data_IF_159858237076
#
_entry.id   IF_159858237076
#
_cell.length_a   1.000
_cell.length_b   1.000
_cell.length_c   1.000
_cell.angle_alpha   90.00
_cell.angle_beta   90.00
_cell.angle_gamma   90.00
#
_symmetry.space_group_name_H-M   'P 1'
#
loop_
_entity.id
_entity.type
_entity.pdbx_description
1 polymer ?
#
# COMPACT_ATOMS: atom_id res chain seq x y z
N UNK A 1 7.23 -7.06 -31.23
CA UNK A 1 7.77 -7.51 -29.70
C UNK A 1 7.05 -6.68 -28.96
N UNK A 2 6.89 -7.43 -27.98
CA UNK A 2 6.34 -6.72 -26.45
C UNK A 2 7.67 -5.96 -26.03
N UNK A 3 7.32 -4.93 -25.36
CA UNK A 3 7.54 -3.78 -24.41
C UNK A 3 8.22 -4.31 -23.25
N UNK A 4 7.14 -5.43 -22.32
CA UNK A 4 7.02 -6.25 -21.35
C UNK A 4 8.13 -7.29 -21.30
N UNK A 5 8.88 -7.27 -20.20
CA UNK A 5 9.72 -8.83 -19.91
C UNK A 5 8.87 -10.07 -19.28
N UNK A 6 9.11 -10.77 -19.02
CA UNK A 6 8.33 -12.15 -18.75
C UNK A 6 8.74 -11.84 -17.13
N UNK A 7 9.97 -11.46 -16.76
CA UNK A 7 10.10 -11.32 -15.57
C UNK A 7 8.85 -9.96 -14.58
N UNK A 8 8.70 -9.11 -15.60
CA UNK A 8 7.58 -7.61 -15.38
C UNK A 8 5.89 -8.51 -15.56
N UNK A 9 5.55 -9.91 -16.00
CA UNK A 9 4.43 -10.05 -16.20
C UNK A 9 4.45 -11.40 -14.70
N UNK A 10 5.97 -11.71 -14.61
CA UNK A 10 5.75 -12.62 -13.01
C UNK A 10 5.34 -11.16 -11.82
N UNK A 11 6.13 -9.98 -11.96
CA UNK A 11 6.00 -9.05 -11.23
C UNK A 11 4.57 -8.69 -10.77
N UNK A 12 4.01 -8.30 -12.14
CA UNK A 12 2.42 -7.79 -12.33
C UNK A 12 1.46 -8.82 -11.45
N UNK A 13 1.45 -10.30 -11.80
CA UNK A 13 0.83 -11.00 -11.29
C UNK A 13 0.99 -11.50 -9.99
N UNK A 14 2.03 -11.08 -9.50
CA UNK A 14 2.33 -11.01 -7.69
C UNK A 14 1.32 -9.98 -6.98
N UNK A 15 1.97 -8.98 -7.71
CA UNK A 15 1.06 -7.46 -7.08
C UNK A 15 -0.59 -7.70 -7.15
N UNK A 16 -1.27 -7.86 -8.66
CA UNK A 16 -2.38 -8.15 -8.76
C UNK A 16 -3.07 -9.49 -7.77
N UNK A 17 -2.40 -10.42 -7.04
CA UNK A 17 -2.75 -11.38 -6.23
C UNK A 17 -2.23 -10.65 -4.67
N UNK A 18 -1.65 -10.08 -4.65
CA UNK A 18 -1.65 -9.42 -3.23
C UNK A 18 -3.12 -8.13 -2.98
N UNK A 19 -3.43 -7.68 -4.34
CA UNK A 19 -4.44 -6.86 -4.12
C UNK A 19 -6.03 -7.39 -4.20
N UNK A 20 -5.79 -8.49 -5.37
CA UNK A 20 -7.32 -9.61 -4.85
C UNK A 20 -7.23 -10.06 -3.37
N UNK A 21 -5.95 -10.71 -2.58
CA UNK A 21 -6.46 -11.59 -1.33
C UNK A 21 -6.45 -10.30 -0.15
N UNK A 22 -6.08 -8.82 -0.19
CA UNK A 22 -6.69 -7.48 0.37
C UNK A 22 -8.16 -7.85 0.33
N UNK A 23 -8.62 -7.85 -1.08
CA UNK A 23 -10.00 -7.87 -1.26
C UNK A 23 -10.74 -8.68 -0.60
N UNK A 24 -10.27 -9.58 -0.02
CA UNK A 24 -11.03 -11.16 0.89
C UNK A 24 -10.91 -12.16 -0.21
N UNK A 25 -9.97 -12.37 -1.37
CA UNK A 25 -9.73 -13.43 -2.36
C UNK A 25 -10.51 -13.32 -3.81
N UNK A 26 -10.74 -14.10 -4.37
CA UNK A 26 -11.26 -14.29 -5.81
C UNK A 26 -12.90 -14.27 -5.46
N UNK A 27 -13.08 -15.08 -5.30
CA UNK A 27 -14.54 -15.60 -4.10
C UNK A 27 -15.61 -14.29 -4.04
N UNK A 28 -14.70 -12.88 -3.16
CA UNK A 28 -15.72 -11.63 -2.54
C UNK A 28 -15.59 -10.89 -3.24
N UNK A 29 -13.98 -10.81 -4.08
CA UNK A 29 -13.99 -9.15 -5.48
C UNK A 29 -14.76 -9.74 -6.50
N UNK A 30 -14.90 -10.94 -6.68
CA UNK A 30 -16.13 -11.08 -8.36
C UNK A 30 -17.61 -10.46 -7.63
N UNK A 31 -17.56 -9.96 -6.72
CA UNK A 31 -19.11 -9.43 -6.32
C UNK A 31 -18.76 -8.00 -6.81
N UNK A 32 -17.95 -7.31 -6.14
CA UNK A 32 -17.25 -5.58 -6.70
C UNK A 32 -16.76 -5.31 -8.13
N UNK A 33 -16.58 -6.54 -9.01
CA UNK A 33 -16.14 -6.59 -10.72
C UNK A 33 -16.94 -7.00 -11.42
N UNK A 34 -16.62 -6.50 -12.50
CA UNK A 34 -17.40 -7.73 -13.65
C UNK A 34 -16.90 -8.63 -14.03
N UNK A 35 -15.83 -9.16 -13.41
CA UNK A 35 -15.05 -10.48 -13.58
C UNK A 35 -15.52 -11.86 -12.69
N UNK A 36 -15.55 -12.86 -13.06
CA UNK A 36 -15.97 -13.67 -12.09
C UNK A 36 -14.94 -14.72 -11.55
N UNK A 37 -15.16 -15.40 -10.43
CA UNK A 37 -14.15 -15.83 -9.59
C UNK A 37 -12.86 -16.68 -10.58
N UNK A 38 -13.35 -17.25 -11.89
CA UNK A 38 -12.39 -18.29 -12.82
C UNK A 38 -11.24 -17.28 -13.37
N UNK A 39 -11.63 -16.05 -13.63
CA UNK A 39 -11.17 -15.08 -14.04
C UNK A 39 -9.66 -14.46 -13.31
N UNK A 40 -10.56 -13.59 -12.15
CA UNK A 40 -9.65 -13.38 -11.45
C UNK A 40 -8.46 -14.26 -11.07
N UNK A 41 -8.42 -15.80 -10.56
CA UNK A 41 -7.49 -16.84 -10.54
C UNK A 41 -6.86 -16.85 -11.67
N UNK A 42 -6.85 -16.61 -12.99
CA UNK A 42 -5.99 -16.67 -14.06
C UNK A 42 -5.10 -15.53 -14.30
N UNK A 43 -5.59 -14.01 -13.57
CA UNK A 43 -5.00 -13.40 -13.42
C UNK A 43 -3.40 -13.26 -12.85
N UNK A 44 -3.91 -13.73 -11.46
CA UNK A 44 -3.36 -13.83 -10.26
C UNK A 44 -2.17 -15.37 -10.58
N UNK A 45 -2.61 -16.47 -10.50
CA UNK A 45 -1.80 -17.18 -10.45
C UNK A 45 -0.43 -16.86 -11.62
N UNK A 46 0.31 -17.56 -11.31
CA UNK A 46 1.99 -17.48 -11.67
C UNK A 46 2.18 -18.61 -12.85
N UNK A 47 1.61 -19.04 -13.12
CA UNK A 47 1.87 -20.51 -14.33
C UNK A 47 2.03 -19.92 -15.64
N UNK A 48 2.87 -20.98 -16.34
CA UNK A 48 2.73 -19.74 -17.87
C UNK A 48 1.51 -19.90 -18.75
N UNK A 49 1.16 -21.01 -18.36
CA UNK A 49 -0.36 -21.28 -19.35
C UNK A 49 -1.53 -19.86 -18.77
N UNK A 50 -1.33 -19.37 -18.08
CA UNK A 50 -1.96 -17.99 -17.69
C UNK A 50 -1.30 -16.77 -17.79
N UNK A 51 -0.01 -17.47 -18.21
CA UNK A 51 0.84 -15.64 -18.13
C UNK A 51 0.81 -14.46 -19.46
N UNK A 52 -0.28 -15.41 -20.69
CA UNK A 52 -1.19 -14.19 -21.14
C UNK A 52 -2.31 -13.37 -20.44
N UNK A 53 -2.97 -13.86 -19.59
CA UNK A 53 -3.88 -13.21 -18.57
C UNK A 53 -3.31 -12.55 -17.71
N UNK A 54 -3.34 -11.00 -17.87
CA UNK A 54 -3.26 -9.57 -17.02
C UNK A 54 -4.79 -9.43 -16.88
N UNK A 55 -4.58 -8.50 -15.46
CA UNK A 55 -5.59 -7.79 -15.21
C UNK A 55 -6.10 -6.72 -15.91
N UNK A 56 -7.32 -6.50 -16.50
CA UNK A 56 -7.81 -5.20 -17.22
C UNK A 56 -7.20 -4.36 -16.63
N UNK A 57 -6.89 -3.09 -16.69
CA UNK A 57 -6.80 -1.31 -16.60
C UNK A 57 -8.50 -1.70 -15.19
N UNK A 58 -9.32 -1.64 -16.38
CA UNK A 58 -10.39 -1.46 -14.93
C UNK A 58 -10.72 -2.10 -13.89
N UNK A 59 -10.52 -3.47 -13.97
CA UNK A 59 -10.32 -4.39 -12.63
C UNK A 59 -9.27 -3.95 -11.77
N UNK A 60 -8.21 -3.69 -12.31
CA UNK A 60 -6.91 -3.30 -11.42
C UNK A 60 -7.27 -1.99 -10.56
N UNK A 61 -7.73 -0.99 -10.69
CA UNK A 61 -8.42 -0.30 -10.54
C UNK A 61 -9.31 -0.48 -9.08
N UNK A 62 -10.67 -1.22 -9.73
CA UNK A 62 -11.19 -1.81 -8.92
C UNK A 62 -10.73 -2.36 -7.63
N UNK A 63 -9.57 -3.41 -8.14
CA UNK A 63 -9.07 -4.28 -6.88
C UNK A 63 -8.00 -3.42 -5.75
N UNK A 64 -7.58 -1.93 -6.53
CA UNK A 64 -7.43 -0.92 -5.51
C UNK A 64 -7.69 -0.38 -4.81
N UNK A 65 -9.02 -0.26 -4.97
CA UNK A 65 -10.22 0.76 -5.01
C UNK A 65 -10.94 -0.12 -3.51
N UNK A 66 -11.08 -1.23 -3.94
CA UNK A 66 -11.25 -2.45 -2.70
C UNK A 66 -10.44 -2.89 -1.61
N UNK A 67 -9.38 -2.79 -2.01
CA UNK A 67 -7.88 -3.06 -1.38
C UNK A 67 -8.01 -2.06 -0.45
N UNK A 68 -8.81 -0.56 -0.41
CA UNK A 68 -8.63 0.36 0.14
C UNK A 68 -6.76 1.08 0.12
N UNK A 69 -5.76 0.77 -0.80
CA UNK A 69 -4.81 1.16 -0.91
C UNK A 69 -4.02 1.00 -2.46
N UNK A 70 -3.47 1.82 -3.04
CA UNK A 70 -2.40 1.85 -4.61
C UNK A 70 -1.88 0.86 -4.77
N UNK A 71 -2.04 -0.48 -4.40
CA UNK A 71 -0.75 -1.71 -4.69
C UNK A 71 -0.62 -1.49 -6.30
N UNK A 72 -1.77 -1.64 -6.96
CA UNK A 72 -1.31 -2.04 -8.84
C UNK A 72 -0.54 -0.67 -9.48
N UNK A 73 -1.72 0.57 -9.07
CA UNK A 73 -1.05 1.29 -9.59
C UNK A 73 0.58 2.11 -9.20
N UNK A 74 1.13 1.73 -7.44
CA UNK A 74 2.03 1.91 -7.36
C UNK A 74 3.34 1.23 -8.37
N UNK A 75 2.81 -0.04 -8.57
CA UNK A 75 4.02 -0.91 -8.93
C UNK A 75 4.07 -0.41 -10.51
N UNK A 76 3.36 0.27 -11.07
CA UNK A 76 2.63 0.52 -12.41
C UNK A 76 4.00 1.69 -12.82
N UNK A 77 3.62 2.65 -11.44
CA UNK A 77 4.29 4.17 -11.51
C UNK A 77 6.06 3.69 -11.35
N UNK A 78 6.21 2.54 -10.69
CA UNK A 78 7.38 2.03 -10.16
C UNK A 78 8.42 2.12 -11.80
N UNK A 79 7.41 1.05 -11.92
CA UNK A 79 7.69 0.42 -13.39
C UNK A 79 8.18 1.19 -14.62
N UNK A 80 7.92 2.30 -14.70
CA UNK A 80 7.60 3.59 -15.36
C UNK A 80 8.82 4.18 -15.16
N UNK A 81 9.42 4.26 -13.57
CA UNK A 81 10.21 5.45 -13.02
C UNK A 81 9.32 6.76 -13.08
N UNK A 82 8.46 6.20 -11.56
CA UNK A 82 7.57 7.26 -11.19
C UNK A 82 7.13 7.29 -9.84
N UNK A 83 7.20 7.92 -9.20
CA UNK A 83 6.30 7.93 -7.90
C UNK A 83 5.12 8.30 -7.76
N UNK A 84 4.47 7.81 -7.05
CA UNK A 84 2.89 7.83 -6.75
C UNK A 84 2.53 8.99 -5.62
N UNK A 85 1.80 9.78 -5.96
CA UNK A 85 1.45 10.92 -5.29
C UNK A 85 0.03 10.85 -5.31
N UNK A 86 -0.92 10.99 -4.05
CA UNK A 86 -2.02 11.44 -4.09
C UNK A 86 -2.61 12.98 -4.23
N UNK A 87 -3.86 12.64 -4.88
CA UNK A 87 -4.25 14.23 -5.46
C UNK A 87 -4.71 15.24 -4.45
N UNK A 88 -5.35 14.39 -3.44
CA UNK A 88 -6.19 15.33 -2.33
C UNK A 88 -5.07 15.64 -1.38
N UNK A 89 -3.88 15.73 -1.67
CA UNK A 89 -2.89 16.59 -1.26
C UNK A 89 -3.35 17.52 -2.07
N UNK A 90 -4.16 18.68 -1.83
CA UNK A 90 -4.23 20.19 -2.06
C UNK A 90 -2.54 20.35 -1.87
N UNK A 91 -2.33 21.02 -2.83
CA UNK A 91 -0.60 22.09 -2.83
C UNK A 91 -1.57 23.32 -2.08
N UNK A 92 -1.47 23.13 -1.13
CA UNK A 92 -1.76 23.93 0.52
C UNK A 92 -0.66 23.12 1.23
N UNK A 93 1.03 22.58 1.24
CA UNK A 93 1.66 22.59 1.73
C UNK A 93 2.14 23.63 2.76
N UNK A 94 1.70 23.80 3.80
CA UNK A 94 2.25 24.79 4.90
C UNK A 94 3.31 24.87 4.99
N UNK A 95 3.94 25.54 4.67
CA UNK A 95 5.67 25.16 5.03
C UNK A 95 5.98 24.36 6.07
N UNK A 96 6.86 23.89 6.29
CA UNK A 96 7.36 22.98 7.45
C UNK A 96 7.74 24.09 9.06
N UNK A 97 6.63 23.91 9.67
CA UNK A 97 6.62 24.37 11.02
C UNK A 97 7.09 23.69 12.27
N UNK A 98 7.35 24.47 13.46
CA UNK A 98 8.03 23.68 14.53
C UNK A 98 7.08 22.86 15.17
N UNK A 99 5.74 23.04 14.68
CA UNK A 99 4.58 22.42 15.32
C UNK A 99 5.22 20.94 14.70
N UNK A 100 5.21 20.16 13.23
CA UNK A 100 5.21 19.00 12.73
C UNK A 100 6.65 18.63 13.26
N UNK A 101 7.62 18.99 14.00
CA UNK A 101 8.53 18.41 14.40
C UNK A 101 8.09 18.03 15.54
N UNK A 102 7.10 18.66 16.28
CA UNK A 102 6.57 18.20 17.96
C UNK A 102 5.33 17.13 17.86
N UNK A 103 4.69 17.35 16.40
CA UNK A 103 3.48 16.09 16.01
C UNK A 103 4.32 14.84 15.91
N UNK A 104 5.85 14.77 15.20
CA UNK A 104 6.40 13.82 14.88
C UNK A 104 6.77 12.71 15.64
N UNK A 105 8.09 14.33 17.30
CA UNK A 105 8.41 13.34 18.07
C UNK A 105 7.08 12.94 19.51
N UNK A 106 6.21 13.26 19.14
CA UNK A 106 4.94 12.51 19.98
C UNK A 106 4.92 11.77 19.24
N UNK A 107 4.45 11.12 18.35
CA UNK A 107 3.94 10.11 17.37
C UNK A 107 4.97 9.23 17.55
N UNK A 108 6.36 9.20 17.64
CA UNK A 108 7.82 8.77 17.74
C UNK A 108 7.78 7.95 19.03
N UNK A 109 7.27 9.19 20.09
CA UNK A 109 7.94 8.76 21.47
C UNK A 109 6.55 7.84 22.25
N UNK A 110 5.37 7.77 21.37
CA UNK A 110 4.10 7.26 21.41
C UNK A 110 4.56 5.66 21.68
N UNK A 111 5.38 5.24 19.93
CA UNK A 111 5.66 3.86 19.56
C UNK A 111 6.50 3.36 20.64
N UNK A 112 7.99 3.78 20.74
CA UNK A 112 9.19 3.51 21.47
C UNK A 112 8.72 3.43 22.92
N UNK A 113 7.54 4.06 23.32
CA UNK A 113 6.95 4.06 24.76
C UNK A 113 6.46 2.22 25.05
N UNK A 114 5.50 2.55 24.32
CA UNK A 114 4.57 0.81 23.61
C UNK A 114 5.80 -0.30 23.29
N UNK A 115 6.25 0.11 22.91
CA UNK A 115 7.87 -0.96 22.34
C UNK A 115 8.26 -1.21 23.49
N UNK A 116 8.89 -0.54 24.66
CA UNK A 116 9.34 -0.61 25.71
C UNK A 116 8.93 -1.64 26.47
N UNK A 117 7.58 -1.30 27.07
CA UNK A 117 6.75 -1.77 27.71
C UNK A 117 5.92 -3.34 27.40
N UNK A 118 6.02 -3.49 25.67
CA UNK A 118 5.75 -4.24 25.45
C UNK A 118 6.80 -5.56 25.42
N UNK A 119 7.91 -5.21 25.23
CA UNK A 119 9.36 -5.94 25.51
C UNK A 119 9.95 -6.13 27.39
N UNK A 120 9.00 -5.55 28.03
CA UNK A 120 9.48 -5.68 29.42
C UNK A 120 9.70 -7.10 30.06
N UNK A 121 8.17 -7.86 29.44
CA UNK A 121 8.46 -9.60 29.75
C UNK A 121 8.85 -10.45 28.96
N UNK A 122 9.42 -9.90 27.71
CA UNK A 122 9.86 -10.63 26.61
C UNK A 122 9.02 -11.73 26.02
N UNK A 123 7.77 -11.41 26.32
CA UNK A 123 7.07 -12.00 25.30
C UNK A 123 5.33 -11.09 24.74
N UNK A 124 6.32 -10.43 23.52
CA UNK A 124 4.56 -9.36 23.06
C UNK A 124 3.15 -10.25 23.04
N UNK A 125 2.13 -9.69 23.63
CA UNK A 125 0.98 -10.57 23.57
C UNK A 125 0.13 -9.80 22.58
N UNK A 126 -0.82 -11.00 22.19
CA UNK A 126 -1.89 -10.24 20.96
C UNK A 126 -2.55 -8.86 21.32
N UNK A 127 -2.65 -8.85 22.70
CA UNK A 127 -3.02 -6.99 22.52
C UNK A 127 -1.97 -5.84 22.02
N UNK A 128 -1.19 -6.51 22.75
CA UNK A 128 0.40 -5.16 22.87
C UNK A 128 0.11 -5.17 21.08
N UNK A 129 0.34 -6.19 20.26
CA UNK A 129 0.87 -6.32 18.79
C UNK A 129 -0.04 -5.28 17.87
N UNK A 130 -1.56 -5.13 18.82
CA UNK A 130 -2.92 -4.59 18.22
C UNK A 130 -2.46 -3.00 18.82
N UNK A 131 -2.05 -2.85 19.64
CA UNK A 131 -1.80 -1.55 20.27
C UNK A 131 -0.17 -1.02 19.30
N UNK A 132 0.77 -1.91 19.05
CA UNK A 132 1.79 -1.14 18.42
C UNK A 132 1.52 -1.43 16.70
N UNK A 133 0.82 -2.23 16.07
CA UNK A 133 0.61 -1.83 15.01
C UNK A 133 -0.33 -0.28 14.92
N UNK A 134 -1.44 0.06 15.64
CA UNK A 134 -2.31 0.73 15.56
C UNK A 134 -1.34 2.34 15.80
N UNK A 135 -0.38 2.31 16.72
CA UNK A 135 0.39 3.74 16.69
C UNK A 135 1.73 3.60 15.52
N UNK A 136 1.89 2.28 15.13
CA UNK A 136 2.42 2.47 13.79
C UNK A 136 1.85 3.21 12.62
N UNK A 137 0.92 3.03 12.65
CA UNK A 137 -0.36 3.12 11.59
C UNK A 137 -0.29 4.56 11.64
N UNK A 138 -0.81 5.06 12.48
CA UNK A 138 -0.86 6.49 13.23
C UNK A 138 0.44 7.17 13.03
N UNK A 139 1.55 6.64 13.03
CA UNK A 139 3.13 7.22 12.92
C UNK A 139 3.46 6.92 11.53
N UNK A 140 3.01 6.27 11.03
CA UNK A 140 3.46 6.46 9.65
C UNK A 140 2.52 7.64 8.80
N UNK A 141 1.12 7.65 9.29
CA UNK A 141 0.44 9.11 8.52
C UNK A 141 1.16 10.33 8.99
N UNK A 142 1.82 10.52 9.91
CA UNK A 142 2.46 11.94 10.36
C UNK A 142 3.82 11.72 10.18
N UNK A 143 4.14 10.66 9.52
CA UNK A 143 5.80 10.62 9.03
C UNK A 143 5.38 10.98 7.39
N UNK A 144 4.10 10.87 6.75
CA UNK A 144 4.28 11.10 5.69
C UNK A 144 3.58 12.34 5.47
N UNK A 145 3.26 12.69 6.33
CA UNK A 145 2.69 14.65 5.91
C UNK A 145 4.10 15.29 6.58
N UNK A 146 4.81 14.99 7.54
CA UNK A 146 6.29 15.62 7.46
C UNK A 146 6.83 15.55 6.36
N UNK A 147 7.21 14.25 5.45
CA UNK A 147 7.98 13.89 4.61
C UNK A 147 7.38 15.15 3.11
N UNK A 148 6.31 15.18 3.28
CA UNK A 148 5.87 15.61 1.83
C UNK A 148 5.36 17.07 2.18
N UNK A 149 5.52 17.87 3.57
CA UNK A 149 5.95 18.89 3.97
C UNK A 149 7.53 19.62 3.97
N UNK A 150 8.59 18.44 4.03
CA UNK A 150 10.15 18.73 3.78
C UNK A 150 10.21 18.52 2.42
N UNK A 151 10.08 17.86 1.41
CA UNK A 151 9.77 17.77 0.06
C UNK A 151 9.39 18.85 -0.28
N UNK A 152 8.02 19.68 -0.18
CA UNK A 152 7.39 20.67 -0.30
C UNK A 152 8.20 22.12 -0.14
N UNK A 153 9.56 22.12 0.17
CA UNK A 153 10.37 23.08 0.42
C UNK A 153 11.19 22.95 -0.85
N UNK A 154 11.12 23.44 -2.24
CA UNK A 154 12.21 24.25 -2.98
C UNK A 154 11.49 25.58 -4.07
N UNK A 155 11.16 26.37 -3.28
CA UNK A 155 10.66 27.67 -4.05
C UNK A 155 10.18 28.75 -3.86
#
# INVERSE_FOLDING_TARGET
MRSISDKTIQMLKAVCRRAVDISGGPENFQHCTRVGQAQLSRYTLPSPDFAKYLMPIDVALEADLEAGMPIIVSELARLQGYRLVRDDVAHDVEALAYRDIGELNRGFGALLNAAFEALEDGNVDPREKRVLQRLLDEFMKVMTVFADRVEGRSE
#
